data_IF_501133099418
#
_entry.id   IF_501133099418
#
_cell.length_a   1.000
_cell.length_b   1.000
_cell.length_c   1.000
_cell.angle_alpha   90.00
_cell.angle_beta   90.00
_cell.angle_gamma   90.00
#
_symmetry.space_group_name_H-M   'P 1'
#
loop_
_entity.id
_entity.type
_entity.pdbx_description
1 polymer ?
#
# COMPACT_ATOMS: atom_id res chain seq x y z
N UNK A 1 1.09 2.58 -5.82
CA UNK A 1 1.17 3.02 -4.80
C UNK A 1 0.04 2.11 -4.14
N UNK A 2 -1.47 2.49 -4.22
CA UNK A 2 -2.37 1.31 -3.55
C UNK A 2 -2.55 0.26 -3.27
N UNK A 3 -1.94 -0.36 -4.30
CA UNK A 3 -1.75 -1.94 -4.82
C UNK A 3 -0.68 -2.39 -4.05
N UNK A 4 0.53 -1.67 -3.94
CA UNK A 4 1.50 -1.96 -2.92
C UNK A 4 1.29 -1.80 -1.63
N UNK A 5 0.40 -0.70 -0.88
CA UNK A 5 -0.12 -0.70 0.18
C UNK A 5 -0.78 -2.18 0.63
N UNK A 6 -1.76 -2.45 -0.08
CA UNK A 6 -3.10 -3.65 0.11
C UNK A 6 -2.13 -4.96 0.19
N UNK A 7 -1.05 -4.95 -0.77
CA UNK A 7 -0.51 -6.42 -0.85
C UNK A 7 0.65 -6.42 0.36
N UNK A 8 1.58 -5.37 1.00
CA UNK A 8 2.12 -5.28 2.25
C UNK A 8 0.98 -5.72 3.30
N UNK A 9 0.19 -5.05 3.00
CA UNK A 9 -1.09 -5.39 4.73
C UNK A 9 -1.36 -7.17 4.85
N UNK A 10 -1.89 -7.16 3.36
CA UNK A 10 -2.81 -8.64 3.28
C UNK A 10 -1.29 -9.62 4.03
N UNK A 11 0.16 -9.48 3.49
CA UNK A 11 1.24 -9.98 3.98
C UNK A 11 1.58 -9.84 5.40
N UNK A 12 1.70 -8.61 5.85
CA UNK A 12 1.75 -8.32 7.10
C UNK A 12 0.71 -8.55 7.65
N UNK A 13 -0.09 -8.40 7.89
CA UNK A 13 -1.49 -8.57 8.97
C UNK A 13 -1.87 -7.62 9.55
N UNK A 14 -1.40 -6.51 9.08
CA UNK A 14 -1.40 -4.64 9.61
C UNK A 14 -1.29 -4.15 8.58
N UNK A 15 -2.32 -2.69 9.13
CA UNK A 15 -2.45 -1.73 8.19
C UNK A 15 -1.22 -0.57 8.34
N UNK A 16 -0.34 -0.80 9.58
CA UNK A 16 0.78 0.55 9.95
C UNK A 16 2.14 -0.13 8.98
N UNK A 17 2.10 -1.28 8.45
CA UNK A 17 3.42 -1.40 7.61
C UNK A 17 3.74 -0.74 6.76
N UNK A 18 2.83 0.21 6.06
CA UNK A 18 2.79 0.87 5.15
C UNK A 18 3.34 2.09 5.24
N UNK A 19 3.61 2.67 6.61
CA UNK A 19 4.86 3.59 6.94
C UNK A 19 5.75 3.64 6.39
N UNK A 20 6.31 2.31 6.52
CA UNK A 20 7.66 2.06 5.63
C UNK A 20 7.70 2.06 4.32
N UNK A 21 6.63 2.41 3.16
CA UNK A 21 6.72 2.41 2.16
C UNK A 21 6.50 3.94 1.51
N UNK A 22 6.08 4.72 2.68
CA UNK A 22 5.26 6.13 2.71
C UNK A 22 6.72 7.12 2.14
N UNK A 23 8.03 6.90 2.44
CA UNK A 23 9.16 7.46 1.88
C UNK A 23 8.85 7.34 0.74
N UNK A 24 9.28 5.76 0.01
CA UNK A 24 9.51 5.33 -0.90
C UNK A 24 8.60 6.13 -2.04
N UNK A 25 7.35 5.73 -1.77
CA UNK A 25 5.95 6.23 -3.06
C UNK A 25 6.32 8.03 -2.79
N UNK A 26 6.71 9.15 -2.30
CA UNK A 26 6.87 10.21 -2.44
C UNK A 26 7.95 10.75 -2.84
N UNK A 27 8.98 9.66 -3.16
CA UNK A 27 10.06 9.94 -3.77
C UNK A 27 9.46 9.72 -5.28
N UNK A 28 8.62 8.43 -5.51
CA UNK A 28 8.26 8.10 -6.78
C UNK A 28 7.23 8.80 -7.74
N UNK A 29 6.50 9.05 -6.47
CA UNK A 29 5.51 10.42 -7.09
C UNK A 29 6.69 11.65 -7.52
N UNK A 30 7.04 12.33 -6.42
CA UNK A 30 8.11 13.35 -7.27
C UNK A 30 8.32 13.33 -8.42
N UNK A 31 9.41 11.80 -8.42
CA UNK A 31 10.33 11.82 -9.72
C UNK A 31 9.39 12.04 -11.14
N UNK A 32 7.97 11.33 -11.04
CA UNK A 32 6.97 11.32 -11.72
C UNK A 32 6.27 12.55 -12.15
N UNK A 33 6.80 13.55 -11.82
CA UNK A 33 6.02 15.08 -11.36
C UNK A 33 4.27 15.03 -11.09
N UNK A 34 4.11 13.54 -10.34
CA UNK A 34 2.71 13.37 -9.42
C UNK A 34 2.36 14.17 -8.40
N UNK A 35 1.36 14.76 -7.94
CA UNK A 35 1.45 15.85 -6.28
C UNK A 35 1.20 14.00 -5.20
N UNK A 36 2.09 14.13 -4.24
CA UNK A 36 2.52 12.88 -3.28
C UNK A 36 1.10 12.52 -2.79
N UNK A 37 0.34 13.82 -2.38
CA UNK A 37 -0.90 13.76 -1.66
C UNK A 37 -1.91 12.63 -2.14
N UNK A 38 -1.74 12.63 -3.01
CA UNK A 38 -3.07 11.41 -3.67
C UNK A 38 -2.59 10.05 -3.49
N UNK A 39 -1.38 10.00 -4.41
CA UNK A 39 -0.95 8.23 -4.58
C UNK A 39 -0.99 7.94 -2.80
N UNK A 40 -0.47 8.66 -1.82
CA UNK A 40 -0.02 8.44 -0.15
C UNK A 40 -1.86 8.65 0.24
N UNK A 41 -2.26 9.18 -0.29
CA UNK A 41 -3.90 9.17 0.90
C UNK A 41 -4.04 7.73 0.39
N UNK A 42 -4.61 7.35 -0.76
CA UNK A 42 -4.74 6.31 -1.68
C UNK A 42 -4.08 4.79 -1.28
N UNK A 43 -2.59 4.98 -0.89
CA UNK A 43 -1.89 3.89 -0.25
C UNK A 43 -2.37 3.62 1.24
N UNK A 44 -2.46 4.66 2.47
CA UNK A 44 -3.02 4.32 3.75
C UNK A 44 -4.81 4.11 3.83
N UNK A 45 -5.28 4.22 3.20
CA UNK A 45 -6.82 3.61 2.80
C UNK A 45 -6.87 2.49 2.54
N UNK A 46 -5.98 1.99 1.35
CA UNK A 46 -5.76 0.95 0.80
C UNK A 46 -5.43 -0.27 1.87
N UNK A 47 -4.51 0.00 2.38
CA UNK A 47 -3.85 -0.63 3.51
C UNK A 47 -4.76 -0.42 4.77
N UNK A 48 -5.30 -0.10 5.25
CA UNK A 48 -6.32 -0.27 6.57
C UNK A 48 -7.97 -0.90 5.65
N UNK A 49 -8.11 -1.08 4.62
CA UNK A 49 -9.31 -1.84 3.91
C UNK A 49 -8.55 -3.42 3.72
N UNK A 50 -7.32 -3.50 3.05
CA UNK A 50 -6.50 -4.87 3.30
C UNK A 50 -6.51 -5.84 4.57
N UNK A 51 -6.38 -5.21 5.88
CA UNK A 51 -6.64 -5.75 6.88
C UNK A 51 -7.71 -6.89 6.96
N UNK A 52 -8.67 -6.61 6.37
CA UNK A 52 -9.89 -7.42 6.72
C UNK A 52 -10.30 -8.49 5.55
N UNK A 53 -8.86 -8.20 4.53
CA UNK A 53 -8.90 -9.81 3.55
C UNK A 53 -7.69 -10.35 3.95
N UNK A 54 -6.96 -10.22 5.16
CA UNK A 54 -5.71 -10.76 5.37
C UNK A 54 -5.67 -12.12 5.94
N UNK A 55 -5.11 -13.20 5.79
CA UNK A 55 -5.33 -14.62 6.58
C UNK A 55 -4.22 -14.47 7.47
N UNK A 56 -3.41 -13.91 7.80
CA UNK A 56 -2.41 -13.65 8.75
C UNK A 56 -3.36 -12.78 9.81
N UNK A 57 -4.38 -11.95 9.58
CA UNK A 57 -5.04 -10.52 10.25
C UNK A 57 -5.61 -11.39 11.75
N UNK A 58 -5.30 -11.13 12.78
CA UNK A 58 -6.31 -12.18 13.95
C UNK A 58 -7.65 -11.54 13.63
N UNK A 59 -8.08 -10.21 13.25
CA UNK A 59 -9.64 -9.61 12.98
C UNK A 59 -10.20 -10.68 11.84
N UNK A 60 -9.43 -11.30 11.00
CA UNK A 60 -9.73 -11.36 10.08
C UNK A 60 -10.64 -13.55 10.88
N UNK A 61 -9.58 -13.95 11.20
CA UNK A 61 -9.46 -15.26 11.51
C UNK A 61 -10.93 -15.42 12.60
N UNK A 62 -11.21 -13.94 13.31
CA UNK A 62 -11.91 -13.96 14.63
C UNK A 62 -13.43 -13.99 13.94
N UNK A 63 -13.43 -13.18 13.07
CA UNK A 63 -14.41 -13.15 12.34
C UNK A 63 -14.92 -14.05 11.66
N UNK A 64 -14.16 -14.32 10.45
CA UNK A 64 -14.71 -16.11 10.25
C UNK A 64 -14.90 -17.20 11.20
N UNK A 65 -14.55 -17.27 12.53
CA UNK A 65 -14.94 -17.94 13.56
C UNK A 65 -16.39 -17.34 13.98
N UNK A 66 -17.03 -16.53 13.58
CA UNK A 66 -18.08 -15.95 14.13
C UNK A 66 -18.78 -16.11 12.78
N UNK A 67 -18.47 -16.40 12.10
CA UNK A 67 -19.81 -16.66 10.52
C UNK A 67 -19.56 -17.91 10.36
N UNK A 68 -18.98 -19.19 11.08
CA UNK A 68 -18.36 -20.34 10.88
C UNK A 68 -19.90 -21.25 11.26
N UNK A 69 -20.71 -20.95 12.36
CA UNK A 69 -21.92 -21.56 12.82
C UNK A 69 -23.20 -20.58 11.80
N UNK A 70 -22.70 -19.78 10.76
CA UNK A 70 -23.80 -19.42 10.00
C UNK A 70 -23.48 -19.64 8.74
N UNK A 71 -22.98 -21.17 8.62
CA UNK A 71 -22.83 -21.92 7.37
C UNK A 71 -21.56 -21.74 6.24
N UNK A 72 -20.76 -20.35 6.84
CA UNK A 72 -19.71 -19.89 5.96
C UNK A 72 -18.24 -20.84 5.96
N UNK A 73 -17.41 -21.01 4.87
CA UNK A 73 -16.52 -21.70 5.34
C UNK A 73 -15.08 -20.04 5.16
N UNK A 74 -14.02 -20.74 5.93
CA UNK A 74 -12.91 -19.64 6.17
C UNK A 74 -12.49 -19.58 4.70
N UNK A 75 -11.90 -20.64 3.77
CA UNK A 75 -11.50 -19.66 2.21
C UNK A 75 -12.34 -19.01 1.23
N UNK A 76 -13.50 -19.78 1.96
CA UNK A 76 -14.65 -18.75 0.87
C UNK A 76 -15.00 -17.65 0.90
N UNK A 77 -14.79 -17.17 2.34
CA UNK A 77 -14.70 -15.53 2.78
C UNK A 77 -13.37 -15.33 2.56
N UNK A 78 -12.33 -15.76 2.83
CA UNK A 78 -11.16 -15.18 2.56
C UNK A 78 -11.08 -14.80 0.76
N UNK A 79 -11.48 -15.23 -0.01
CA UNK A 79 -11.56 -15.17 -1.54
C UNK A 79 -12.62 -14.25 -1.76
N UNK A 80 -13.66 -14.00 -1.33
CA UNK A 80 -14.74 -12.95 -1.55
C UNK A 80 -13.62 -11.60 -0.86
N UNK A 81 -13.34 -11.37 0.53
CA UNK A 81 -13.05 -10.63 0.97
C UNK A 81 -11.43 -9.74 0.36
N UNK A 82 -10.69 -10.83 -0.44
CA UNK A 82 -9.77 -10.51 -1.00
C UNK A 82 -10.13 -10.26 -2.54
N UNK A 83 -10.51 -10.77 -3.40
CA UNK A 83 -11.38 -9.84 -4.92
C UNK A 83 -12.45 -8.73 -4.32
N UNK A 84 -12.54 -8.73 -3.72
CA UNK A 84 -13.89 -7.48 -3.08
C UNK A 84 -12.84 -6.34 -2.25
N UNK A 85 -12.08 -6.74 -1.53
CA UNK A 85 -11.37 -5.54 -1.24
C UNK A 85 -10.66 -4.63 -2.25
N UNK A 86 -9.71 -6.24 -3.01
CA UNK A 86 -8.50 -5.53 -4.26
C UNK A 86 -9.34 -4.45 -5.07
N UNK A 87 -10.45 -5.49 -5.68
CA UNK A 87 -11.24 -4.47 -7.03
C UNK A 87 -11.53 -3.28 -5.87
N UNK A 88 -12.45 -2.85 -4.99
CA UNK A 88 -12.66 -1.66 -4.34
C UNK A 88 -11.48 -0.37 -4.07
N UNK A 89 -9.82 -1.10 -3.90
CA UNK A 89 -9.28 -0.40 -3.96
C UNK A 89 -8.91 0.44 -5.18
N UNK A 90 -8.75 -0.33 -6.07
CA UNK A 90 -8.38 -0.32 -7.50
C UNK A 90 -9.33 0.45 -8.28
N UNK A 91 -10.16 0.38 -8.02
CA UNK A 91 -11.49 1.12 -8.16
C UNK A 91 -11.51 2.80 -7.56
N UNK A 92 -11.28 2.53 -6.59
CA UNK A 92 -11.22 4.13 -5.76
C UNK A 92 -9.76 4.73 -6.48
N UNK A 93 -9.02 4.20 -6.35
CA UNK A 93 -7.84 4.96 -7.19
C UNK A 93 -7.84 5.29 -8.17
N UNK A 94 -8.24 4.48 -9.26
CA UNK A 94 -8.97 4.83 -10.44
C UNK A 94 -9.92 6.17 -10.39
N UNK A 95 -10.80 6.12 -9.98
CA UNK A 95 -11.81 7.29 -9.70
C UNK A 95 -11.64 8.70 -9.75
N UNK A 96 -10.45 8.72 -8.20
CA UNK A 96 -9.29 9.49 -7.33
C UNK A 96 -8.86 9.98 -8.57
N UNK A 97 -8.17 9.24 -9.40
CA UNK A 97 -7.03 9.79 -10.11
C UNK A 97 -7.23 10.79 -11.69
N UNK A 98 -8.61 10.40 -11.72
CA UNK A 98 -9.52 10.71 -13.08
C UNK A 98 -10.02 12.65 -12.29
N UNK A 99 -10.49 12.21 -11.26
CA UNK A 99 -10.68 13.72 -10.60
C UNK A 99 -10.05 14.76 -9.76
N UNK A 100 -8.98 13.73 -9.52
CA UNK A 100 -7.90 15.27 -8.77
C UNK A 100 -6.57 15.24 -9.74
N UNK A 101 -6.23 16.73 -9.67
CA UNK A 101 -5.57 17.00 -10.15
C UNK A 101 -3.65 16.69 -9.74
N UNK A 102 -3.21 16.12 -10.66
CA UNK A 102 -1.79 15.40 -10.30
C UNK A 102 -0.77 16.25 -10.36
N UNK A 103 -0.84 17.11 -11.16
CA UNK A 103 0.13 17.98 -11.91
C UNK A 103 1.18 18.68 -10.19
N UNK A 104 2.26 18.18 -9.81
CA UNK A 104 2.72 18.15 -8.88
C UNK A 104 3.41 19.70 -9.69
N UNK A 105 4.48 20.29 -10.63
CA UNK A 105 4.20 21.43 -11.06
C UNK A 105 3.84 22.33 -10.96
N UNK A 106 2.18 21.99 -10.62
CA UNK A 106 1.27 23.47 -10.85
C UNK A 106 1.11 23.60 -9.12
N UNK A 107 1.53 22.93 -8.13
CA UNK A 107 1.34 23.60 -6.36
C UNK A 107 2.35 24.69 -6.15
N UNK A 108 1.31 25.87 -5.60
CA UNK A 108 2.09 26.76 -4.97
C UNK A 108 2.60 26.47 -4.06
N UNK A 109 2.79 25.37 -2.90
CA UNK A 109 3.38 25.19 -2.20
C UNK A 109 5.05 24.56 -2.80
N UNK A 110 4.32 23.56 -3.52
CA UNK A 110 5.72 22.23 -4.24
C UNK A 110 6.47 23.73 -4.62
N UNK A 111 6.34 24.85 -5.53
CA UNK A 111 6.65 25.87 -6.32
C UNK A 111 7.72 26.59 -5.21
N UNK A 112 7.03 26.92 -3.86
CA UNK A 112 7.59 28.04 -2.84
C UNK A 112 8.99 26.94 -1.91
N UNK A 113 8.66 25.70 -2.09
CA UNK A 113 9.65 24.90 -1.66
C UNK A 113 11.09 24.45 -2.63
N UNK A 114 10.26 24.88 -3.84
CA UNK A 114 11.47 24.52 -5.11
C UNK A 114 12.55 25.50 -4.81
N UNK A 115 12.08 26.74 -4.62
CA UNK A 115 12.40 28.57 -4.95
C UNK A 115 13.29 28.12 -3.87
N UNK A 116 13.10 27.53 -2.47
CA UNK A 116 13.66 27.75 -1.04
C UNK A 116 15.23 27.10 -0.88
N UNK A 117 15.04 25.69 -2.37
CA UNK A 117 16.24 25.12 -2.19
C UNK A 117 15.90 23.48 -1.27
N UNK A 118 14.39 23.52 -0.54
CA UNK A 118 14.04 22.40 0.22
C UNK A 118 13.69 21.49 -0.48
N UNK A 119 13.96 21.16 -1.54
CA UNK A 119 13.53 20.20 -2.35
C UNK A 119 14.57 19.39 -2.70
N UNK A 120 14.90 17.85 -2.18
CA UNK A 120 15.92 16.86 -2.63
C UNK A 120 15.40 16.16 -3.81
N UNK A 121 16.36 15.93 -4.86
CA UNK A 121 16.14 15.68 -6.21
C UNK A 121 15.67 13.98 -5.60
N UNK A 122 14.50 13.73 -6.34
CA UNK A 122 13.87 12.35 -5.91
C UNK A 122 14.82 10.94 -6.70
N UNK A 123 15.52 11.84 -7.88
CA UNK A 123 16.21 10.80 -8.75
C UNK A 123 17.17 9.87 -8.13
N UNK A 124 18.00 10.31 -7.04
CA UNK A 124 19.12 9.48 -6.20
C UNK A 124 18.55 8.28 -5.24
N UNK A 125 17.33 8.54 -5.27
CA UNK A 125 16.70 7.12 -4.30
C UNK A 125 16.39 6.00 -5.25
N UNK A 126 15.72 6.58 -6.25
CA UNK A 126 15.12 4.98 -7.61
C UNK A 126 16.70 4.85 -7.90
N UNK A 127 17.70 5.29 -8.65
CA UNK A 127 18.75 4.55 -8.69
C UNK A 127 20.07 4.41 -7.73
N UNK A 128 19.44 4.47 -6.49
CA UNK A 128 20.32 3.75 -5.16
C UNK A 128 20.70 1.95 -5.66
N UNK A 129 21.98 1.80 -5.88
CA UNK A 129 21.81 0.03 -5.43
C UNK A 129 21.12 -0.46 -4.39
N UNK A 130 20.83 -1.70 -4.83
CA UNK A 130 19.67 -2.60 -3.51
C UNK A 130 20.63 -2.98 -2.53
N UNK A 131 20.43 -2.83 -1.20
CA UNK A 131 21.38 -2.49 0.19
C UNK A 131 21.71 -4.48 0.16
N UNK A 132 22.40 -5.16 -0.13
CA UNK A 132 23.49 -6.63 -0.05
C UNK A 132 22.38 -7.15 1.16
N UNK A 133 21.19 -8.25 0.58
CA UNK A 133 20.74 -9.03 1.30
C UNK A 133 19.38 -8.76 1.16
N UNK A 134 18.91 -7.53 0.53
CA UNK A 134 17.60 -7.07 0.30
C UNK A 134 16.68 -7.95 -0.51
N UNK A 135 17.18 -8.81 -1.33
CA UNK A 135 16.14 -10.37 -1.91
C UNK A 135 16.06 -11.23 -1.07
N UNK A 136 17.24 -11.16 -0.27
CA UNK A 136 17.14 -12.89 0.27
C UNK A 136 16.25 -12.14 2.21
N UNK A 137 15.92 -10.89 2.82
CA UNK A 137 15.32 -10.14 3.15
C UNK A 137 13.57 -10.84 3.29
N UNK A 138 13.46 -10.34 1.45
CA UNK A 138 12.17 -10.51 1.23
C UNK A 138 11.77 -11.81 0.95
N UNK A 139 12.82 -12.57 0.48
CA UNK A 139 12.84 -14.56 0.58
C UNK A 139 12.46 -14.88 2.03
N UNK A 140 12.90 -14.60 3.16
CA UNK A 140 12.68 -14.91 4.47
C UNK A 140 11.32 -14.25 5.44
N UNK A 141 10.79 -13.12 4.66
CA UNK A 141 9.60 -12.86 4.95
C UNK A 141 8.38 -13.63 4.21
N UNK A 142 8.73 -13.92 2.97
CA UNK A 142 7.46 -14.48 2.70
C UNK A 142 7.45 -16.09 2.76
N UNK A 143 8.78 -16.56 3.34
CA UNK A 143 8.71 -18.08 3.55
C UNK A 143 8.31 -18.15 4.85
N UNK A 144 8.43 -17.69 5.79
CA UNK A 144 7.95 -17.15 7.15
C UNK A 144 6.37 -17.10 7.14
N UNK A 145 5.83 -15.94 6.14
CA UNK A 145 4.64 -16.27 5.78
C UNK A 145 3.63 -17.21 5.53
N UNK A 146 4.30 -17.73 4.54
CA UNK A 146 4.00 -19.08 4.01
C UNK A 146 4.13 -20.33 5.28
N UNK A 147 4.77 -20.27 6.03
CA UNK A 147 5.12 -21.10 7.00
C UNK A 147 3.92 -21.11 8.32
N UNK A 148 3.57 -20.19 8.37
CA UNK A 148 2.55 -19.12 9.60
C UNK A 148 1.22 -19.41 8.62
N UNK A 149 0.72 -19.42 7.73
CA UNK A 149 -0.58 -19.49 6.96
C UNK A 149 -0.97 -21.01 6.48
#
# INVERSE_FOLDING_TARGET
APACGWLLTILAGTGNAVFSLMPVVVDVAKSQNIKPSVPLSLMVVSSQIGITASPVSAAVVYMSGVLEPLGWNYPTLIGIWISTTFIACMLTAFIVSLITPMDLSKDSVYQERLKAGLVKDAGAILHGEDKPGAKLSVGIFLITVLAVV
#
